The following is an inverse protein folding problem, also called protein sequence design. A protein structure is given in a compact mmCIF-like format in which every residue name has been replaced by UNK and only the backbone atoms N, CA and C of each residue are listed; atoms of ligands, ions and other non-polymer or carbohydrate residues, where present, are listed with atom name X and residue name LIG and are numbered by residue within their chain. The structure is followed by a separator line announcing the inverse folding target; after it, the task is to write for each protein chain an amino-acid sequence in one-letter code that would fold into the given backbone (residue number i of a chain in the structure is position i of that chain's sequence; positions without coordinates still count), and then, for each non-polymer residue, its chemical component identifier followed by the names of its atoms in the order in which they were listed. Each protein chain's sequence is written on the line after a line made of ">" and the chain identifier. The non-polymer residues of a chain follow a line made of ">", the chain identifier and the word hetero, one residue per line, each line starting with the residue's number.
data_IF_833905061412
#
_entry.id   IF_833905061412
#
_cell.length_a   1.000
_cell.length_b   1.000
_cell.length_c   1.000
_cell.angle_alpha   90.00
_cell.angle_beta   90.00
_cell.angle_gamma   90.00
#
_symmetry.space_group_name_H-M   'P 1'
#
loop_
_entity.id
_entity.type
_entity.pdbx_description
1 polymer ?
#
# COMPACT_ATOMS: atom_id res chain seq x y z
N UNK A 1 19.96 11.47 26.96
CA UNK A 1 18.52 10.96 26.52
C UNK A 1 18.15 12.10 25.06
N UNK A 2 18.61 11.90 24.28
CA UNK A 2 18.39 12.90 23.36
C UNK A 2 16.87 12.99 22.90
N UNK A 3 15.81 13.76 23.37
CA UNK A 3 14.51 14.52 22.79
C UNK A 3 13.85 13.86 21.63
N UNK A 4 13.45 13.33 21.16
CA UNK A 4 12.84 13.10 19.94
C UNK A 4 11.85 13.90 19.61
N UNK A 5 12.08 14.89 18.85
CA UNK A 5 11.10 15.54 18.20
C UNK A 5 10.20 15.02 17.61
N UNK A 6 9.39 14.71 18.04
CA UNK A 6 7.78 14.81 17.43
C UNK A 6 7.58 16.09 16.26
N UNK A 7 7.99 16.04 15.16
CA UNK A 7 7.62 17.36 14.25
C UNK A 7 6.43 17.54 14.57
N UNK A 8 5.10 18.65 14.81
CA UNK A 8 3.71 18.47 14.30
C UNK A 8 3.65 18.21 12.70
N UNK A 9 3.12 17.09 12.48
CA UNK A 9 3.03 17.16 10.70
C UNK A 9 2.00 18.40 10.32
N UNK A 10 2.91 19.12 9.07
CA UNK A 10 2.73 20.29 8.43
C UNK A 10 0.88 19.70 8.06
N UNK A 11 0.30 21.00 7.92
CA UNK A 11 -1.46 21.03 6.84
C UNK A 11 -1.09 20.10 6.07
N UNK A 12 -0.80 19.77 5.44
CA UNK A 12 -0.88 18.96 4.05
C UNK A 12 -0.29 17.30 4.63
N UNK A 13 0.68 17.19 5.33
CA UNK A 13 0.70 15.73 6.22
C UNK A 13 -0.36 15.39 6.46
N UNK A 14 -1.39 16.38 7.67
CA UNK A 14 -2.30 16.39 8.26
C UNK A 14 -3.26 15.62 7.41
N UNK A 15 -3.73 16.41 6.49
CA UNK A 15 -4.78 16.31 5.29
C UNK A 15 -4.85 15.02 4.64
N UNK A 16 -3.45 14.70 3.85
CA UNK A 16 -3.03 13.31 3.42
C UNK A 16 -3.35 12.41 4.49
N UNK A 17 -2.73 12.30 6.08
CA UNK A 17 -3.13 11.25 6.84
C UNK A 17 -4.81 11.18 6.82
N UNK A 18 -5.57 12.45 7.04
CA UNK A 18 -7.02 11.81 6.76
C UNK A 18 -7.27 11.07 5.93
N UNK A 19 -7.29 11.78 4.67
CA UNK A 19 -7.62 11.26 3.70
C UNK A 19 -7.18 9.87 3.32
N UNK A 20 -6.17 8.87 3.55
CA UNK A 20 -5.77 8.01 3.55
C UNK A 20 -6.79 7.08 4.24
N UNK A 21 -6.94 7.65 5.66
CA UNK A 21 -7.88 6.46 6.41
C UNK A 21 -9.34 6.87 6.08
N UNK A 22 -9.50 7.27 4.83
CA UNK A 22 -10.90 7.60 4.40
C UNK A 22 -10.88 6.93 3.60
N UNK A 23 -10.07 6.76 2.87
CA UNK A 23 -9.94 5.75 1.30
C UNK A 23 -9.95 3.92 1.73
N UNK A 24 -9.34 3.65 2.62
CA UNK A 24 -9.05 2.68 2.96
C UNK A 24 -10.21 1.92 3.74
N UNK A 25 -11.05 2.55 4.38
CA UNK A 25 -12.29 2.35 4.73
C UNK A 25 -13.86 1.40 3.78
N UNK A 26 -13.21 2.23 2.46
CA UNK A 26 -14.28 1.50 1.49
C UNK A 26 -14.14 0.20 0.81
N UNK A 27 -14.95 -0.63 0.40
CA UNK A 27 -14.69 -1.45 0.15
C UNK A 27 -13.68 -2.01 -1.53
N UNK A 28 -14.41 -0.57 -2.36
CA UNK A 28 -13.94 -0.44 -3.40
C UNK A 28 -12.53 -1.01 -3.55
N UNK A 29 -11.23 -0.41 -2.59
CA UNK A 29 -10.12 -0.17 -2.28
C UNK A 29 -10.06 -1.37 -1.85
N UNK A 30 -10.76 -2.05 -1.07
CA UNK A 30 -10.29 -3.19 -0.40
C UNK A 30 -10.42 -3.96 -1.87
N UNK A 31 -11.82 -4.22 -2.63
CA UNK A 31 -11.13 -5.15 -3.84
C UNK A 31 -10.32 -4.76 -4.55
N UNK A 32 -9.51 -3.95 -4.92
CA UNK A 32 -8.51 -3.55 -5.87
C UNK A 32 -7.16 -4.20 -5.30
N UNK A 33 -7.10 -3.75 -3.96
CA UNK A 33 -6.02 -4.81 -3.46
C UNK A 33 -6.27 -6.48 -3.18
N UNK A 34 -7.44 -6.48 -2.75
CA UNK A 34 -7.41 -8.06 -3.01
C UNK A 34 -7.48 -9.08 -4.25
N UNK A 35 -7.98 -8.20 -5.75
CA UNK A 35 -7.51 -8.28 -7.17
C UNK A 35 -5.89 -8.35 -7.12
N UNK A 36 -5.09 -7.46 -6.49
CA UNK A 36 -3.64 -8.29 -7.09
C UNK A 36 -3.39 -9.68 -6.14
N UNK A 37 -3.47 -10.22 -7.30
CA UNK A 37 -2.77 -11.59 -7.27
C UNK A 37 -1.55 -11.73 -6.81
N UNK A 38 -0.53 -11.21 -7.21
CA UNK A 38 0.95 -11.26 -6.60
C UNK A 38 1.06 -11.17 -5.35
N UNK A 39 0.42 -10.07 -4.85
CA UNK A 39 0.13 -9.89 -3.21
C UNK A 39 -0.70 -10.76 -2.53
N UNK A 40 -1.38 -11.07 -2.87
CA UNK A 40 -2.66 -12.34 -2.35
C UNK A 40 -1.72 -13.40 -2.69
N UNK A 41 -1.36 -14.09 -3.17
CA UNK A 41 -0.11 -15.36 -3.29
C UNK A 41 0.74 -15.03 -2.31
N UNK A 42 1.63 -14.49 -2.48
CA UNK A 42 2.56 -14.08 -1.67
C UNK A 42 2.23 -14.16 -0.29
N UNK A 43 1.49 -13.57 0.02
CA UNK A 43 1.18 -13.28 1.87
C UNK A 43 0.28 -15.14 1.95
N UNK A 44 -0.42 -15.34 1.20
CA UNK A 44 -1.45 -17.05 0.77
C UNK A 44 -0.08 -17.87 1.11
N UNK A 45 0.97 -17.43 0.59
CA UNK A 45 1.58 -18.79 0.44
C UNK A 45 2.78 -18.60 1.70
N UNK A 46 2.85 -17.32 2.48
CA UNK A 46 3.60 -17.46 3.45
C UNK A 46 3.35 -17.89 4.62
N UNK A 47 1.50 -17.58 4.34
CA UNK A 47 1.31 -17.63 5.79
C UNK A 47 0.30 -19.51 5.13
N UNK A 48 -0.24 -19.86 4.79
CA UNK A 48 -0.52 -21.40 4.47
C UNK A 48 0.10 -22.29 4.16
N UNK A 49 1.55 -22.09 3.42
CA UNK A 49 2.69 -22.89 3.05
C UNK A 49 3.28 -23.03 3.88
N UNK A 50 3.50 -22.01 5.11
CA UNK A 50 4.07 -22.19 6.65
C UNK A 50 3.14 -22.38 7.58
N UNK A 51 2.04 -23.52 7.24
CA UNK A 51 1.37 -23.51 8.40
C UNK A 51 2.04 -24.14 10.05
N UNK A 52 2.99 -24.59 9.63
CA UNK A 52 3.40 -25.35 10.69
C UNK A 52 4.17 -24.10 12.21
N UNK A 53 4.32 -23.05 11.22
CA UNK A 53 4.74 -22.01 12.45
C UNK A 53 4.08 -21.12 13.00
N UNK A 54 2.60 -21.25 12.03
CA UNK A 54 1.58 -20.65 12.71
C UNK A 54 0.51 -21.69 13.32
N UNK A 55 0.76 -22.97 13.63
CA UNK A 55 0.26 -23.81 14.25
C UNK A 55 0.32 -23.73 15.74
N UNK A 56 -1.03 -23.25 16.58
CA UNK A 56 -0.98 -23.28 18.15
C UNK A 56 -0.22 -21.88 18.27
N UNK A 57 -0.12 -20.58 17.50
CA UNK A 57 0.76 -19.45 17.71
C UNK A 57 -0.53 -18.39 18.16
N UNK A 58 -0.07 -17.53 18.73
CA UNK A 58 -0.55 -16.14 18.87
C UNK A 58 0.10 -15.30 18.35
N UNK A 59 -1.14 -14.35 16.80
CA UNK A 59 -0.88 -13.62 16.13
C UNK A 59 -1.04 -12.53 16.32
N UNK A 60 -0.59 -11.31 15.61
CA UNK A 60 -1.17 -9.94 15.51
C UNK A 60 -1.31 -9.75 13.80
N UNK A 61 -2.15 -9.40 13.73
CA UNK A 61 -1.97 -8.47 12.39
C UNK A 61 -2.58 -7.28 11.94
N UNK A 62 -1.70 -6.63 11.93
CA UNK A 62 -1.82 -5.05 11.88
C UNK A 62 -1.81 -4.24 10.43
N UNK A 63 -3.26 -3.63 10.55
CA UNK A 63 -3.70 -3.17 9.74
C UNK A 63 -4.38 -3.95 8.92
N UNK A 64 -5.49 -4.75 9.71
CA UNK A 64 -6.33 -6.01 9.53
C UNK A 64 -6.90 -5.75 7.34
N UNK A 65 -7.41 -4.30 7.85
CA UNK A 65 -8.35 -4.14 6.78
C UNK A 65 -9.40 -4.85 6.49
N UNK A 66 -9.43 -5.61 4.95
CA UNK A 66 -10.78 -7.03 5.20
C UNK A 66 -10.26 -8.35 6.04
N UNK A 67 -9.62 -8.41 6.90
CA UNK A 67 -9.38 -9.53 7.71
C UNK A 67 -8.66 -10.65 6.87
N UNK A 68 -8.07 -10.59 5.46
CA UNK A 68 -8.11 -11.94 5.04
C UNK A 68 -6.42 -12.29 5.68
N UNK A 69 -5.58 -11.59 5.90
CA UNK A 69 -4.06 -12.04 6.38
C UNK A 69 -4.86 -13.03 7.82
N UNK A 70 -5.50 -12.19 8.70
CA UNK A 70 -6.08 -12.73 9.81
C UNK A 70 -6.69 -14.37 9.78
N UNK A 71 -7.36 -14.13 9.17
CA UNK A 71 -8.09 -15.58 8.62
C UNK A 71 -7.38 -16.47 8.20
N UNK A 72 -6.18 -16.04 7.27
CA UNK A 72 -5.24 -16.96 6.78
C UNK A 72 -4.46 -17.18 7.87
N UNK A 73 -4.39 -16.65 8.80
CA UNK A 73 -3.50 -17.26 9.95
C UNK A 73 -4.61 -17.91 11.14
N UNK A 74 -5.56 -17.97 10.84
CA UNK A 74 -6.45 -18.77 11.88
C UNK A 74 -6.65 -19.86 11.00
N UNK A 75 -6.38 -20.28 9.85
CA UNK A 75 -7.00 -21.39 8.71
C UNK A 75 -5.77 -22.63 8.91
N UNK A 76 -4.47 -21.42 9.39
CA UNK A 76 -3.25 -22.45 9.53
C UNK A 76 -3.11 -22.51 10.85
N UNK A 77 -3.79 -22.89 11.56
CA UNK A 77 -3.83 -23.55 12.92
C UNK A 77 -3.37 -22.27 13.57
N UNK A 78 -3.61 -20.83 13.78
CA UNK A 78 -3.44 -20.13 15.09
C UNK A 78 -4.00 -20.65 15.90
N UNK A 79 -3.35 -20.35 17.49
CA UNK A 79 -4.08 -20.22 18.64
C UNK A 79 -5.23 -19.50 19.12
N UNK A 80 -4.89 -18.07 18.62
CA UNK A 80 -4.99 -17.13 18.78
C UNK A 80 -4.48 -16.05 17.87
N UNK A 81 -5.91 -15.05 17.15
CA UNK A 81 -5.29 -13.65 16.08
C UNK A 81 -6.16 -12.81 16.76
N UNK A 82 -5.30 -11.58 16.97
CA UNK A 82 -5.44 -10.44 17.21
C UNK A 82 -5.29 -9.47 15.74
N UNK A 83 -6.47 -8.94 14.98
CA UNK A 83 -6.61 -8.23 13.79
C UNK A 83 -6.98 -6.55 14.12
N UNK A 84 -6.21 -5.68 14.35
CA UNK A 84 -6.32 -4.35 14.61
C UNK A 84 -6.47 -3.72 13.40
N UNK A 85 -7.67 -2.82 13.13
CA UNK A 85 -7.79 -1.85 12.15
C UNK A 85 -8.67 -0.61 12.71
N UNK A 86 -7.82 0.46 12.33
CA UNK A 86 -8.32 1.91 12.59
C UNK A 86 -9.25 2.50 12.07
N UNK A 87 -9.82 1.96 10.43
CA UNK A 87 -11.58 2.47 9.87
C UNK A 87 -11.99 1.73 10.42
N UNK A 88 -13.21 2.10 9.95
CA UNK A 88 -14.64 1.64 9.68
C UNK A 88 -14.38 -0.16 8.60
N UNK A 89 -13.78 -0.57 8.15
CA UNK A 89 -13.44 -1.60 7.82
C UNK A 89 -13.58 -2.46 8.89
N UNK A 90 -13.07 -2.24 10.08
CA UNK A 90 -12.92 -3.72 10.99
C UNK A 90 -14.62 -4.16 11.17
N UNK A 91 -15.82 -3.44 10.73
CA UNK A 91 -16.87 -4.13 10.96
C UNK A 91 -16.92 -4.95 9.93
N UNK A 92 -16.14 -4.94 8.64
CA UNK A 92 -16.80 -6.17 7.55
C UNK A 92 -15.34 -6.75 8.02
N UNK A 93 -14.59 -6.55 8.88
CA UNK A 93 -13.67 -7.82 9.02
C UNK A 93 -14.55 -8.39 10.21
N UNK A 94 -14.97 -7.86 11.01
CA UNK A 94 -15.86 -9.29 11.97
C UNK A 94 -16.77 -9.97 10.97
N UNK A 95 -17.46 -9.25 10.33
CA UNK A 95 -18.55 -10.07 9.54
C UNK A 95 -17.33 -11.22 8.52
N UNK A 96 -16.63 -10.97 7.38
CA UNK A 96 -15.95 -11.77 7.19
C UNK A 96 -15.16 -12.90 7.56
N UNK A 97 -15.07 -12.38 9.60
CA UNK A 97 -14.73 -13.61 10.30
C UNK A 97 -15.56 -14.33 10.56
N UNK A 98 -16.68 -14.20 10.86
CA UNK A 98 -17.90 -14.66 11.27
C UNK A 98 -18.20 -15.27 10.23
N UNK A 99 -18.04 -15.04 9.27
CA UNK A 99 -19.02 -16.27 7.47
C UNK A 99 -17.60 -17.11 7.47
N UNK A 100 -16.66 -16.77 8.10
CA UNK A 100 -15.92 -17.83 8.00
C UNK A 100 -15.15 -19.40 9.48
N UNK A 101 -16.36 -18.68 10.38
CA UNK A 101 -16.61 -19.45 11.25
C UNK A 101 -15.36 -19.36 12.33
N UNK A 102 -14.58 -18.28 12.38
CA UNK A 102 -13.52 -18.03 13.16
C UNK A 102 -13.39 -17.19 14.20
N UNK A 103 -14.68 -16.31 14.67
CA UNK A 103 -15.30 -15.69 15.33
C UNK A 103 -13.85 -16.20 17.08
N UNK A 104 -14.12 -17.30 17.43
CA UNK A 104 -13.51 -18.50 18.38
C UNK A 104 -12.37 -17.77 18.47
N UNK A 105 -11.29 -17.52 17.11
CA UNK A 105 -10.26 -17.75 17.14
C UNK A 105 -9.56 -16.30 16.76
N UNK A 106 -10.21 -15.59 15.86
CA UNK A 106 -10.01 -14.33 15.34
C UNK A 106 -10.85 -13.03 15.91
N UNK A 107 -9.87 -12.26 16.89
CA UNK A 107 -10.65 -10.95 17.86
C UNK A 107 -10.13 -9.47 16.64
N UNK A 108 -11.17 -8.94 15.80
CA UNK A 108 -11.00 -8.12 15.47
C UNK A 108 -11.21 -6.74 16.63
N UNK A 109 -9.98 -6.11 16.59
CA UNK A 109 -9.68 -4.66 17.25
C UNK A 109 -9.71 -3.35 16.53
N UNK A 110 -10.58 -2.55 16.91
CA UNK A 110 -11.03 -1.53 15.87
C UNK A 110 -10.30 -0.39 16.91
N UNK A 111 -9.30 0.41 15.98
CA UNK A 111 -8.31 1.65 17.25
C UNK A 111 -7.64 1.59 16.14
N UNK A 112 -6.31 2.57 16.66
CA UNK A 112 -5.23 2.94 16.37
C UNK A 112 -4.24 1.60 17.54
N UNK A 113 -2.97 1.14 16.41
CA UNK A 113 -2.18 0.07 17.32
C UNK A 113 -1.54 0.61 18.33
N UNK A 114 -1.50 1.90 18.58
CA UNK A 114 -0.27 2.59 20.02
C UNK A 114 -1.66 3.24 20.90
N UNK A 115 -2.69 2.85 20.42
CA UNK A 115 -3.75 3.32 21.41
C UNK A 115 -4.55 2.01 22.28
N UNK A 116 -4.10 0.95 21.14
CA UNK A 116 -4.84 -0.32 21.95
C UNK A 116 -4.13 -1.06 22.59
N UNK A 117 -5.06 -1.93 23.92
CA UNK A 117 -4.11 -3.16 24.61
C UNK A 117 -4.32 -4.85 23.91
N UNK A 118 -2.85 -5.14 23.30
CA UNK A 118 -3.43 -6.77 23.28
C UNK A 118 -3.18 -7.23 24.15
N UNK A 119 -3.79 -8.26 24.78
CA UNK A 119 -4.07 -9.06 26.16
C UNK A 119 -2.66 -9.64 26.60
N UNK A 120 -1.52 -9.96 25.35
CA UNK A 120 -1.25 -11.04 25.73
C UNK A 120 0.08 -10.46 24.89
N UNK A 121 1.20 -11.09 25.07
CA UNK A 121 2.66 -10.96 23.76
C UNK A 121 2.14 -12.12 22.56
N UNK A 122 2.46 -11.53 21.50
CA UNK A 122 2.24 -12.37 20.76
C UNK A 122 3.69 -13.34 20.13
N UNK A 123 3.48 -14.21 19.13
CA UNK A 123 4.36 -15.17 18.36
C UNK A 123 5.04 -14.57 17.29
N UNK A 124 3.58 -13.71 16.16
CA UNK A 124 3.84 -13.90 14.86
C UNK A 124 3.08 -12.58 15.20
N UNK A 125 4.13 -11.49 14.01
CA UNK A 125 3.16 -10.20 13.37
C UNK A 125 3.07 -10.09 12.01
N UNK A 126 1.82 -10.26 11.65
CA UNK A 126 1.73 -10.35 10.06
C UNK A 126 1.44 -8.76 9.69
N UNK A 127 1.30 -8.42 8.64
CA UNK A 127 1.14 -6.96 8.37
C UNK A 127 1.27 -6.52 6.27
N UNK A 128 0.17 -6.05 5.68
CA UNK A 128 0.85 -5.54 4.63
C UNK A 128 0.83 -3.99 4.77
N UNK A 129 1.55 -3.56 5.07
CA UNK A 129 2.09 -2.34 5.36
C UNK A 129 3.03 -1.59 4.36
N UNK A 130 3.09 -1.79 3.13
CA UNK A 130 4.15 -1.46 2.09
C UNK A 130 3.14 -0.19 1.12
N UNK A 131 3.50 0.78 1.35
CA UNK A 131 2.85 1.87 0.68
C UNK A 131 3.92 1.98 -0.75
N UNK A 132 3.65 3.43 -1.68
CA UNK A 132 4.12 3.54 -2.84
C UNK A 132 5.34 3.99 -1.91
N UNK A 133 6.67 3.88 -3.22
CA UNK A 133 8.04 3.61 -2.88
C UNK A 133 8.38 3.19 -1.47
N UNK A 134 7.53 1.82 -1.15
CA UNK A 134 8.00 1.45 0.19
C UNK A 134 7.52 1.75 1.80
N UNK A 135 7.38 3.29 1.57
CA UNK A 135 7.40 4.10 3.12
C UNK A 135 6.47 5.23 2.88
N UNK A 136 5.68 5.60 1.88
CA UNK A 136 4.86 6.59 1.81
C UNK A 136 3.57 5.56 2.83
N UNK A 137 2.77 6.26 3.37
CA UNK A 137 1.67 5.82 4.19
C UNK A 137 1.81 5.79 5.76
N UNK A 138 2.94 5.76 6.24
CA UNK A 138 3.79 5.31 7.49
C UNK A 138 3.26 4.69 8.13
N UNK A 139 2.74 3.20 7.64
CA UNK A 139 1.94 2.47 8.53
C UNK A 139 3.01 1.58 8.71
N UNK A 140 4.51 1.76 9.02
CA UNK A 140 5.81 1.02 9.28
C UNK A 140 5.89 1.26 10.34
N UNK A 141 5.52 2.26 11.40
CA UNK A 141 5.29 3.47 12.41
C UNK A 141 4.80 1.75 13.15
N UNK A 142 3.48 1.87 13.08
CA UNK A 142 2.65 1.09 13.74
C UNK A 142 2.81 -0.47 14.41
N UNK A 143 3.71 -0.88 12.94
CA UNK A 143 4.11 -2.43 12.79
C UNK A 143 5.53 -2.32 13.50
N UNK A 144 6.42 -0.82 13.81
CA UNK A 144 8.07 -1.22 14.72
C UNK A 144 7.12 -1.00 16.12
N UNK A 145 6.06 -0.07 16.37
CA UNK A 145 5.17 -0.06 17.93
C UNK A 145 5.13 -1.57 18.53
N UNK A 146 4.17 -2.24 17.59
CA UNK A 146 3.54 -3.66 17.28
C UNK A 146 4.80 -4.85 17.87
N UNK A 147 6.11 -4.22 17.10
CA UNK A 147 6.93 -5.59 17.30
C UNK A 147 7.57 -5.16 18.93
N UNK A 148 7.88 -3.88 19.01
CA UNK A 148 8.97 -3.28 20.00
C UNK A 148 7.76 -3.75 21.48
N UNK A 149 6.43 -3.42 21.59
CA UNK A 149 5.79 -4.04 22.24
C UNK A 149 5.13 -5.01 22.48
N UNK A 150 4.75 -5.91 21.77
CA UNK A 150 3.96 -7.25 21.74
C UNK A 150 4.70 -8.34 20.76
N UNK A 151 5.44 -8.04 20.57
CA UNK A 151 6.39 -9.79 19.97
C UNK A 151 7.43 -10.23 20.80
N UNK A 152 7.27 -11.64 21.43
CA UNK A 152 8.26 -11.97 22.06
C UNK A 152 9.27 -11.98 21.41
N UNK A 153 10.10 -12.31 22.57
CA UNK A 153 11.72 -12.34 21.74
C UNK A 153 11.68 -13.49 21.18
N UNK A 154 12.26 -13.81 20.01
CA UNK A 154 12.69 -14.86 18.66
C UNK A 154 11.37 -15.02 18.03
N UNK A 155 10.17 -13.84 18.16
CA UNK A 155 9.25 -14.00 17.65
C UNK A 155 9.21 -13.78 15.87
N UNK A 156 8.08 -14.18 15.19
CA UNK A 156 8.81 -13.79 13.80
C UNK A 156 7.53 -12.60 12.81
N UNK A 157 8.17 -11.97 11.77
CA UNK A 157 7.38 -11.07 11.46
C UNK A 157 6.95 -11.26 9.96
N UNK A 158 5.81 -11.13 9.32
CA UNK A 158 5.23 -11.25 7.66
C UNK A 158 4.87 -10.27 7.05
N UNK A 159 5.75 -9.23 6.25
CA UNK A 159 7.17 -9.64 5.73
C UNK A 159 8.03 -9.54 7.23
N UNK A 160 9.62 -9.69 7.03
CA UNK A 160 10.88 -9.64 7.99
C UNK A 160 11.44 -8.57 7.85
N UNK A 161 11.58 -8.59 6.40
CA UNK A 161 12.35 -7.54 5.85
C UNK A 161 11.56 -7.01 4.04
N UNK A 162 12.21 -5.43 3.66
CA UNK A 162 11.78 -5.12 2.74
C UNK A 162 13.11 -4.23 2.08
N UNK A 163 12.98 -4.21 0.90
CA UNK A 163 13.86 -3.56 -0.17
C UNK A 163 13.46 -2.83 -1.00
N UNK A 164 14.15 -1.36 -1.19
CA UNK A 164 13.80 -0.52 -2.26
C UNK A 164 14.75 -1.03 -3.45
N UNK A 165 14.24 -1.39 -4.56
CA UNK A 165 15.54 -1.99 -5.31
C UNK A 165 15.32 -0.51 -6.78
N UNK A 166 16.48 -0.93 -7.71
CA UNK A 166 16.98 0.16 -8.44
C UNK A 166 17.30 -0.83 -9.63
N UNK A 167 16.71 -1.05 -10.76
CA UNK A 167 17.70 -1.63 -11.64
C UNK A 167 17.86 -0.49 -13.12
N UNK A 168 18.31 -0.71 -14.01
CA UNK A 168 18.30 -0.30 -15.42
C UNK A 168 17.28 -1.43 -16.01
N UNK A 169 16.26 -0.81 -17.08
CA UNK A 169 15.47 -1.32 -17.95
C UNK A 169 15.40 -0.85 -18.77
N UNK A 170 14.73 -1.24 -20.01
CA UNK A 170 14.51 -1.64 -21.49
C UNK A 170 13.27 -1.83 -21.95
N UNK A 171 12.40 -0.64 -21.17
CA UNK A 171 10.67 -1.35 -21.59
C UNK A 171 10.24 -0.25 -22.62
N UNK A 172 9.56 -0.42 -23.46
CA UNK A 172 8.71 0.23 -24.35
C UNK A 172 8.06 1.53 -24.13
N UNK A 173 8.20 1.65 -22.43
CA UNK A 173 7.43 2.64 -21.68
C UNK A 173 7.82 4.06 -22.46
N UNK A 174 8.99 4.54 -22.50
CA UNK A 174 9.57 5.64 -23.14
C UNK A 174 9.11 6.29 -24.65
N UNK A 175 9.05 5.07 -25.14
CA UNK A 175 8.40 4.98 -26.75
C UNK A 175 7.08 5.13 -26.66
N UNK A 176 6.08 4.52 -25.47
CA UNK A 176 4.63 4.94 -25.92
C UNK A 176 4.23 6.55 -24.71
N UNK A 177 5.22 7.25 -23.59
CA UNK A 177 4.53 7.97 -23.46
C UNK A 177 5.24 8.96 -24.23
N UNK A 178 6.84 9.38 -25.06
CA UNK A 178 6.97 10.22 -26.15
C UNK A 178 5.62 10.25 -26.66
N UNK A 179 5.36 9.18 -27.20
CA UNK A 179 3.67 9.22 -28.32
C UNK A 179 2.59 9.62 -28.18
N UNK A 180 2.23 9.62 -26.46
CA UNK A 180 1.11 10.45 -25.93
C UNK A 180 1.52 11.59 -25.94
N UNK A 181 2.51 11.61 -25.53
CA UNK A 181 2.88 13.47 -25.91
C UNK A 181 2.74 14.26 -26.51
N UNK A 182 3.33 13.36 -27.74
CA UNK A 182 2.73 14.35 -29.15
C UNK A 182 1.30 13.86 -29.24
N UNK A 183 0.79 13.37 -29.43
CA UNK A 183 -0.96 12.93 -29.65
C UNK A 183 -1.23 13.94 -28.72
N UNK A 184 -1.36 14.43 -27.39
CA UNK A 184 -2.03 15.38 -26.34
C UNK A 184 -1.32 16.83 -27.03
N UNK A 185 0.17 16.94 -27.41
CA UNK A 185 0.53 18.10 -28.29
C UNK A 185 -0.77 18.66 -29.27
N UNK A 186 -0.79 17.48 -30.24
CA UNK A 186 -1.58 17.57 -31.73
C UNK A 186 -3.33 17.79 -31.27
N UNK A 187 -3.45 17.17 -30.22
CA UNK A 187 -4.97 17.36 -29.80
C UNK A 187 -5.82 18.92 -28.94
N UNK A 188 -3.96 19.31 -28.42
CA UNK A 188 -4.26 21.04 -28.05
C UNK A 188 -4.45 22.24 -29.65
N UNK A 189 -3.43 21.31 -29.97
CA UNK A 189 -3.83 22.20 -31.35
C UNK A 189 -4.68 22.06 -32.35
N UNK A 190 -5.40 21.12 -32.90
CA UNK A 190 -6.87 21.13 -33.28
C UNK A 190 -8.04 21.84 -32.01
N UNK A 191 -7.92 21.50 -30.92
CA UNK A 191 -8.77 22.45 -29.59
C UNK A 191 -8.60 23.73 -29.87
N UNK A 192 -7.38 24.57 -30.18
CA UNK A 192 -6.93 25.93 -30.19
C UNK A 192 -7.95 26.37 -31.96
N UNK A 193 -7.86 25.59 -32.66
CA UNK A 193 -8.17 25.50 -33.97
C UNK A 193 -9.68 25.69 -33.61
N UNK A 194 -10.01 24.58 -32.86
CA UNK A 194 -11.80 24.68 -33.08
C UNK A 194 -12.37 25.70 -32.47
N UNK A 195 -11.40 26.25 -30.94
CA UNK A 195 -12.11 27.22 -30.39
C UNK A 195 -11.95 29.10 -31.00
N UNK A 196 -11.26 29.06 -31.67
CA UNK A 196 -11.28 30.21 -32.95
C UNK A 196 -11.68 30.08 -33.65
N UNK A 197 -12.15 29.29 -34.46
CA UNK A 197 -13.17 28.77 -35.14
C UNK A 197 -14.71 28.63 -35.13
N UNK A 198 -15.10 28.15 -33.82
CA UNK A 198 -16.20 27.98 -33.53
C UNK A 198 -16.84 29.01 -32.15
N UNK A 199 -15.75 29.38 -31.50
CA UNK A 199 -16.46 30.37 -30.67
C UNK A 199 -15.37 31.92 -30.50
N UNK A 200 -14.49 31.61 -31.62
CA UNK A 200 -14.30 33.42 -31.46
C UNK A 200 -13.56 33.85 -30.67
N UNK A 201 -12.78 32.90 -30.32
CA UNK A 201 -11.74 32.57 -29.18
C UNK A 201 -10.29 32.29 -29.28
N UNK A 202 -8.88 32.76 -29.35
CA UNK A 202 -7.87 32.68 -29.35
C UNK A 202 -7.09 32.24 -28.11
N UNK A 203 -6.91 31.15 -28.34
CA UNK A 203 -6.03 30.53 -26.83
C UNK A 203 -4.41 29.77 -27.00
N UNK A 204 -4.25 29.97 -28.48
CA UNK A 204 -3.18 29.79 -28.90
C UNK A 204 -1.91 30.19 -27.42
N UNK A 205 -1.97 31.91 -27.17
CA UNK A 205 -1.18 31.94 -25.49
C UNK A 205 -0.73 31.37 -24.17
N UNK A 206 -1.57 29.99 -24.46
CA UNK A 206 -1.85 28.81 -23.26
C UNK A 206 -0.74 28.00 -23.83
N UNK A 207 -0.41 27.37 -25.15
CA UNK A 207 -0.03 26.16 -25.63
C UNK A 207 1.60 26.32 -25.17
N UNK A 208 2.60 27.26 -25.01
CA UNK A 208 3.60 26.89 -24.17
C UNK A 208 3.49 26.43 -22.71
N UNK A 209 2.42 26.62 -21.86
CA UNK A 209 1.85 26.35 -20.12
C UNK A 209 1.47 24.85 -20.52
N UNK A 210 0.65 24.79 -21.40
CA UNK A 210 0.07 23.50 -21.66
C UNK A 210 1.27 22.40 -21.95
N UNK A 211 1.91 22.75 -22.73
CA UNK A 211 3.22 22.15 -23.36
C UNK A 211 3.65 21.63 -22.16
N UNK A 212 4.18 22.30 -21.61
CA UNK A 212 5.36 22.08 -20.67
C UNK A 212 4.46 21.12 -19.17
N UNK A 213 3.35 21.64 -19.34
CA UNK A 213 2.45 20.77 -17.80
C UNK A 213 2.38 19.21 -18.73
N UNK A 214 2.29 18.73 -19.81
CA UNK A 214 2.08 17.45 -20.80
C UNK A 214 3.43 17.15 -20.02
N UNK A 215 4.70 17.62 -20.18
CA UNK A 215 6.13 17.20 -20.88
C UNK A 215 6.46 17.23 -19.36
N UNK A 216 5.91 17.51 -18.43
CA UNK A 216 6.40 17.11 -16.87
C UNK A 216 5.29 16.27 -16.55
N UNK A 217 4.33 15.82 -17.08
CA UNK A 217 3.70 15.05 -16.07
C UNK A 217 4.06 13.59 -17.24
N UNK A 218 4.04 13.89 -18.69
CA UNK A 218 3.76 12.39 -19.06
C UNK A 218 5.61 11.74 -19.37
N UNK A 219 6.56 12.97 -19.08
CA UNK A 219 8.06 12.69 -19.41
C UNK A 219 9.08 12.90 -18.46
N UNK A 220 8.42 13.37 -17.15
CA UNK A 220 9.23 13.60 -16.42
C UNK A 220 8.44 13.02 -14.79
N UNK A 221 7.69 13.03 -14.77
CA UNK A 221 6.87 12.25 -13.17
C UNK A 221 7.23 10.98 -13.38
N UNK A 222 6.92 10.23 -12.45
CA UNK A 222 7.22 8.84 -11.92
C UNK A 222 6.04 8.05 -12.04
N UNK A 223 5.92 6.99 -12.97
CA UNK A 223 5.30 6.21 -13.72
C UNK A 223 4.84 5.10 -13.13
N UNK A 224 3.67 4.55 -12.64
CA UNK A 224 3.40 3.38 -11.81
C UNK A 224 3.04 2.20 -12.99
N UNK A 225 3.86 1.58 -13.06
CA UNK A 225 3.42 0.14 -14.40
C UNK A 225 3.70 -0.67 -13.55
N UNK A 226 3.36 -2.31 -14.15
CA UNK A 226 4.02 -3.11 -14.33
C UNK A 226 5.28 -3.87 -14.78
N UNK A 227 6.43 -3.86 -14.31
CA UNK A 227 7.60 -3.96 -14.87
C UNK A 227 8.19 -6.24 -14.72
N UNK A 228 8.43 -6.24 -16.03
CA UNK A 228 8.66 -7.43 -16.24
C UNK A 228 10.42 -8.08 -16.42
N UNK A 229 10.77 -8.85 -15.25
CA UNK A 229 11.98 -9.32 -15.21
C UNK A 229 12.57 -8.94 -16.27
N UNK A 230 12.20 -9.47 -17.79
CA UNK A 230 12.99 -9.79 -19.13
C UNK A 230 13.26 -8.04 -19.72
N UNK A 231 12.76 -7.04 -19.03
CA UNK A 231 12.75 -5.56 -19.51
C UNK A 231 13.84 -5.11 -18.62
N UNK A 232 14.57 -5.66 -17.39
CA UNK A 232 15.61 -5.77 -16.50
C UNK A 232 17.08 -5.82 -17.36
N UNK A 233 18.01 -4.86 -18.00
CA UNK A 233 18.90 -4.56 -19.09
C UNK A 233 20.71 -4.88 -17.85
N UNK A 234 20.72 -4.62 -16.52
CA UNK A 234 21.72 -4.92 -15.91
C UNK A 234 21.79 -5.18 -14.64
N UNK A 235 22.94 -5.36 -13.88
CA UNK A 235 22.42 -5.74 -12.14
C UNK A 235 21.33 -4.60 -11.21
N UNK A 236 20.92 -5.45 -10.53
CA UNK A 236 19.96 -4.73 -9.60
C UNK A 236 21.07 -4.69 -8.38
N UNK A 237 20.26 -3.69 -7.61
CA UNK A 237 20.91 -3.15 -6.46
C UNK A 237 20.06 -2.32 -5.25
N UNK A 238 19.69 -2.86 -4.01
CA UNK A 238 19.52 -3.03 -3.33
C UNK A 238 19.65 -0.79 -2.44
N UNK A 239 18.93 -0.01 -2.79
CA UNK A 239 19.31 1.09 -2.39
C UNK A 239 18.75 1.56 -1.25
N UNK A 240 17.77 0.57 -0.39
CA UNK A 240 17.47 0.55 1.10
C UNK A 240 17.09 -0.46 1.68
N UNK A 241 17.81 -1.37 2.79
CA UNK A 241 16.73 -2.60 3.19
C UNK A 241 16.49 -2.00 4.47
#
# INVERSE_FOLDING_TARGET
>A
MPETHAGQKSKSEQLDFANYFVSYGYLYHQKDMLQDQGRMDGYRNAILMNARSFAGKVVLDVGTGSGILAIWAAKAGAKKVYAVEATSMSQHARRLVAQNNLQDVVVVLEGYMEKLEIPEKVDIIVSEWMGYFLLREAMLDSVLYARDTYLKPGGAMYPSHAQIIMAPLCANLHTQRAGEYADELGAWADFSEYMRASNGVEIGGLAEYYDREQFEYLLQSAQWCQLRWSEVIGDEFAVME
#
